data_IF_010571726693
#
_entry.id   IF_010571726693
#
_cell.length_a   1.000
_cell.length_b   1.000
_cell.length_c   1.000
_cell.angle_alpha   90.00
_cell.angle_beta   90.00
_cell.angle_gamma   90.00
#
_symmetry.space_group_name_H-M   'P 1'
#
loop_
_entity.id
_entity.type
_entity.pdbx_description
1 polymer ?
#
# COMPACT_ATOMS: atom_id res chain seq x y z
N UNK A 1 0.48 -6.53 12.25
CA UNK A 1 -0.60 -6.39 11.28
C UNK A 1 -0.75 -8.00 11.50
N UNK A 2 -1.75 -8.41 11.14
CA UNK A 2 -2.22 -10.32 10.82
C UNK A 2 -2.45 -10.72 9.30
N UNK A 3 -2.71 -9.91 8.90
CA UNK A 3 -3.50 -10.08 7.34
C UNK A 3 -2.45 -10.86 6.43
N UNK A 4 -3.19 -11.66 5.68
CA UNK A 4 -2.58 -12.34 4.48
C UNK A 4 -3.07 -12.00 3.07
N UNK A 5 -2.00 -12.29 2.34
CA UNK A 5 -2.33 -11.97 1.05
C UNK A 5 -2.99 -12.60 -0.07
N UNK A 6 -3.80 -12.61 -1.29
CA UNK A 6 -4.29 -13.13 -1.98
C UNK A 6 -3.31 -14.23 -2.85
N UNK A 7 -2.37 -14.49 -2.13
CA UNK A 7 -1.02 -15.42 -3.23
C UNK A 7 -1.02 -17.01 -3.06
N UNK A 8 -0.82 -17.49 -4.13
CA UNK A 8 -0.84 -19.07 -3.49
C UNK A 8 0.67 -19.39 -2.96
N UNK A 9 0.79 -20.23 -2.10
CA UNK A 9 1.79 -20.52 -1.46
C UNK A 9 2.49 -21.41 -2.51
N UNK A 10 3.58 -20.97 -3.19
CA UNK A 10 4.78 -22.24 -3.64
C UNK A 10 5.68 -22.89 -2.79
N UNK A 11 5.73 -22.61 -1.58
CA UNK A 11 7.01 -23.02 -0.51
C UNK A 11 6.67 -24.24 0.15
N UNK A 12 7.45 -25.24 -0.31
CA UNK A 12 7.13 -26.50 0.76
C UNK A 12 8.03 -26.82 2.34
N UNK A 13 7.08 -26.51 2.58
CA UNK A 13 7.20 -26.34 4.39
C UNK A 13 6.97 -26.52 4.96
N UNK A 14 6.75 -27.53 6.74
CA UNK A 14 5.62 -28.27 7.11
C UNK A 14 4.67 -27.01 7.81
N UNK A 15 5.41 -25.73 7.72
CA UNK A 15 4.22 -24.31 8.04
C UNK A 15 3.52 -23.51 7.21
N UNK A 16 3.65 -24.15 5.49
CA UNK A 16 3.19 -23.53 4.20
C UNK A 16 1.18 -23.17 4.87
N UNK A 17 1.31 -22.47 4.01
CA UNK A 17 -0.08 -22.24 3.88
C UNK A 17 -0.92 -23.78 3.37
N UNK A 18 -2.39 -23.02 4.54
CA UNK A 18 -3.43 -24.43 3.93
C UNK A 18 -4.84 -24.30 3.56
N UNK A 19 -4.59 -22.81 3.54
CA UNK A 19 -5.83 -22.41 2.45
C UNK A 19 -5.62 -22.08 1.47
N UNK A 20 -6.47 -22.34 0.02
CA UNK A 20 -5.66 -22.43 -1.18
C UNK A 20 -6.05 -20.96 -1.59
N UNK A 21 -4.71 -19.86 -2.34
CA UNK A 21 -4.92 -18.41 -3.08
C UNK A 21 -4.69 -17.67 -2.27
N UNK A 22 -4.03 -18.10 -0.63
CA UNK A 22 -3.65 -17.07 0.42
C UNK A 22 -2.72 -17.79 1.27
N UNK A 23 -1.73 -16.63 1.17
CA UNK A 23 -0.12 -17.02 1.99
C UNK A 23 0.19 -15.49 2.49
N UNK A 24 0.75 -15.65 4.00
CA UNK A 24 1.84 -14.69 4.32
C UNK A 24 3.28 -14.31 3.19
N UNK A 25 2.82 -13.49 2.76
CA UNK A 25 3.89 -13.12 1.73
C UNK A 25 4.68 -11.67 2.03
N UNK A 26 3.84 -11.00 2.98
CA UNK A 26 5.07 -10.02 4.10
C UNK A 26 5.23 -10.01 5.43
N UNK A 27 5.09 -11.54 5.69
CA UNK A 27 6.09 -11.54 6.81
C UNK A 27 4.70 -11.05 7.94
N UNK A 28 3.33 -10.66 7.69
CA UNK A 28 2.61 -10.37 9.08
C UNK A 28 2.72 -11.57 9.96
N UNK A 29 2.65 -13.33 9.67
CA UNK A 29 2.69 -14.20 10.53
C UNK A 29 4.35 -14.00 11.37
N UNK A 30 4.85 -13.40 10.92
CA UNK A 30 6.35 -13.22 12.05
C UNK A 30 6.20 -12.38 12.78
N UNK A 31 5.44 -11.28 12.65
CA UNK A 31 5.18 -9.63 13.48
C UNK A 31 4.09 -10.34 14.30
N UNK A 32 3.32 -10.86 13.82
CA UNK A 32 2.40 -11.48 15.27
C UNK A 32 2.60 -12.55 16.22
N UNK A 33 4.02 -13.80 15.63
CA UNK A 33 4.35 -14.30 16.94
C UNK A 33 5.27 -13.85 17.42
N UNK A 34 6.39 -12.44 16.75
CA UNK A 34 6.77 -11.96 17.63
C UNK A 34 6.19 -10.98 18.72
N UNK A 35 5.21 -10.37 18.49
CA UNK A 35 4.47 -9.55 19.43
C UNK A 35 3.52 -10.34 20.59
N UNK A 36 3.32 -12.04 20.36
CA UNK A 36 2.97 -12.77 21.06
C UNK A 36 4.28 -12.84 22.06
N UNK A 37 5.22 -13.64 21.42
CA UNK A 37 6.63 -13.40 22.02
C UNK A 37 7.00 -11.95 23.18
N UNK A 38 6.91 -11.26 22.84
CA UNK A 38 7.05 -10.01 23.34
C UNK A 38 5.95 -9.88 24.93
N UNK A 39 4.58 -10.11 24.51
CA UNK A 39 3.33 -10.06 25.28
C UNK A 39 3.97 -11.38 26.80
N UNK A 40 4.27 -12.46 26.16
CA UNK A 40 4.71 -13.85 26.85
C UNK A 40 5.79 -13.16 27.84
N UNK A 41 6.99 -12.50 27.16
CA UNK A 41 8.31 -11.67 28.07
C UNK A 41 7.85 -11.00 29.17
N UNK A 42 7.09 -9.95 28.57
CA UNK A 42 6.68 -8.78 29.53
C UNK A 42 5.52 -9.33 30.53
N UNK A 43 4.98 -10.20 30.11
CA UNK A 43 4.04 -10.95 31.18
C UNK A 43 5.00 -11.41 32.53
N UNK A 44 6.24 -12.06 32.04
CA UNK A 44 7.06 -12.43 32.62
C UNK A 44 7.73 -11.73 33.81
N UNK A 45 7.80 -10.32 33.44
CA UNK A 45 8.81 -9.51 33.79
C UNK A 45 7.87 -8.06 34.30
N UNK A 46 7.28 -8.58 34.70
CA UNK A 46 6.08 -7.35 35.40
C UNK A 46 6.57 -6.85 36.39
N UNK A 47 7.47 -7.16 37.82
CA UNK A 47 8.13 -6.54 38.06
C UNK A 47 9.33 -5.91 38.26
N UNK A 48 10.20 -5.96 37.13
CA UNK A 48 10.83 -4.82 36.66
C UNK A 48 10.47 -3.61 35.69
N UNK A 49 9.27 -2.99 35.60
CA UNK A 49 8.87 -1.91 35.23
C UNK A 49 7.67 -1.79 35.29
N UNK A 50 7.28 -0.40 35.43
CA UNK A 50 6.00 0.39 35.77
C UNK A 50 5.25 0.74 34.69
N UNK A 51 3.94 1.13 34.22
CA UNK A 51 3.38 1.89 33.38
C UNK A 51 2.45 0.91 32.88
N UNK A 52 1.63 1.12 31.56
CA UNK A 52 0.77 -0.13 30.58
C UNK A 52 1.47 -0.30 29.69
N UNK A 53 1.61 -1.41 28.98
CA UNK A 53 1.72 -2.08 27.77
C UNK A 53 0.78 -2.22 26.90
N UNK A 54 0.50 -2.00 25.61
CA UNK A 54 -1.11 -2.54 24.97
C UNK A 54 -0.21 -2.85 23.94
N UNK A 55 -1.26 -3.41 23.54
CA UNK A 55 -0.48 -5.29 22.39
C UNK A 55 -1.53 -4.82 21.18
N UNK A 56 -1.12 -4.19 19.95
CA UNK A 56 -2.36 -4.03 19.03
C UNK A 56 -1.97 -4.83 17.74
N UNK A 57 -3.08 -5.67 17.99
CA UNK A 57 -2.97 -6.48 16.56
C UNK A 57 -3.61 -6.22 15.73
N UNK A 58 -2.95 -6.09 14.42
CA UNK A 58 -3.68 -4.92 13.39
C UNK A 58 -4.42 -6.09 12.32
N UNK A 59 -5.64 -5.92 12.05
CA UNK A 59 -6.13 -6.49 10.73
C UNK A 59 -5.68 -5.45 9.31
N UNK A 60 -6.11 -6.19 8.21
CA UNK A 60 -6.18 -5.49 6.96
C UNK A 60 -4.93 -4.32 6.85
N UNK A 61 -3.61 -4.55 7.03
CA UNK A 61 -2.74 -3.41 6.50
C UNK A 61 -2.94 -3.30 5.34
N UNK A 62 -2.91 -4.41 4.19
CA UNK A 62 -3.02 -4.71 3.12
C UNK A 62 -3.96 -3.73 2.26
N UNK A 63 -4.99 -3.83 2.45
CA UNK A 63 -6.38 -3.19 2.30
C UNK A 63 -6.68 -2.04 2.60
N UNK A 64 -6.96 -0.50 1.81
CA UNK A 64 -8.23 0.36 2.46
C UNK A 64 -9.35 0.18 2.84
N UNK A 65 -9.60 0.88 4.06
CA UNK A 65 -8.83 1.58 4.38
C UNK A 65 -7.95 1.36 5.14
N UNK A 66 -7.44 0.61 5.61
CA UNK A 66 -6.31 0.02 6.57
C UNK A 66 -6.55 -0.13 8.31
N UNK A 67 -6.82 -1.18 8.48
CA UNK A 67 -7.11 -1.27 9.49
C UNK A 67 -6.63 -0.65 10.85
N UNK A 68 -5.15 0.12 11.00
CA UNK A 68 -4.81 1.03 11.40
C UNK A 68 -5.81 2.19 11.77
N UNK A 69 -5.97 2.95 10.77
CA UNK A 69 -7.17 3.81 10.92
C UNK A 69 -8.77 3.65 11.64
N UNK A 70 -9.38 2.19 11.76
CA UNK A 70 -9.91 1.68 12.42
C UNK A 70 -9.86 1.49 13.75
N UNK A 71 -8.51 1.05 14.09
CA UNK A 71 -8.26 0.76 15.60
C UNK A 71 -8.23 2.40 16.35
N UNK A 72 -7.85 3.11 15.45
CA UNK A 72 -7.46 4.53 16.00
C UNK A 72 -8.81 5.49 16.37
N UNK A 73 -9.46 5.38 15.29
CA UNK A 73 -10.91 5.21 15.29
C UNK A 73 -11.76 4.89 16.66
N UNK A 74 -11.47 3.56 16.58
CA UNK A 74 -12.42 2.19 17.82
C UNK A 74 -11.36 2.95 19.17
N UNK A 75 -10.48 3.21 19.68
CA UNK A 75 -9.88 4.04 20.41
C UNK A 75 -8.62 3.54 20.75
N UNK A 76 -8.09 2.97 20.09
CA UNK A 76 -6.96 1.91 20.35
C UNK A 76 -5.55 2.58 20.96
N UNK A 77 -5.67 3.66 20.69
CA UNK A 77 -4.46 5.04 20.80
C UNK A 77 -5.43 5.48 22.00
N UNK A 78 -6.16 5.23 22.68
CA UNK A 78 -6.76 6.30 23.87
C UNK A 78 -7.19 5.82 25.60
N UNK A 79 -6.59 6.50 26.24
CA UNK A 79 -7.15 5.41 27.42
C UNK A 79 -6.33 4.46 27.86
N UNK A 80 -5.21 4.57 28.44
CA UNK A 80 -4.24 5.39 27.94
C UNK A 80 -3.57 6.44 27.14
N UNK A 81 -3.30 7.00 26.93
CA UNK A 81 -2.57 8.07 25.40
C UNK A 81 -1.42 7.48 25.46
N UNK A 82 -0.88 6.41 24.26
CA UNK A 82 0.39 6.15 24.95
C UNK A 82 1.57 6.91 24.11
N UNK A 83 2.50 6.82 24.97
CA UNK A 83 3.61 7.74 25.52
C UNK A 83 4.59 7.55 23.71
N UNK A 84 4.66 6.21 23.33
CA UNK A 84 5.37 5.72 22.79
C UNK A 84 4.81 4.74 22.07
N UNK A 85 5.19 4.59 20.40
CA UNK A 85 4.51 3.40 19.72
C UNK A 85 5.55 2.72 18.87
N UNK A 86 5.55 1.46 18.95
CA UNK A 86 7.24 0.32 18.46
C UNK A 86 6.16 -0.18 17.40
N UNK A 87 6.78 -0.27 16.08
CA UNK A 87 6.30 -1.26 15.13
C UNK A 87 7.76 -1.75 15.02
N UNK A 88 7.39 -3.03 14.16
CA UNK A 88 8.62 -3.70 13.13
C UNK A 88 8.25 -4.25 12.38
N UNK A 89 8.84 -4.53 11.27
CA UNK A 89 8.89 -5.08 9.98
C UNK A 89 10.20 -6.11 9.48
N UNK A 90 9.63 -7.45 9.10
CA UNK A 90 10.68 -8.38 8.81
C UNK A 90 11.00 -7.65 7.36
N UNK A 91 12.40 -7.90 7.24
CA UNK A 91 13.59 -7.03 5.83
C UNK A 91 14.49 -8.28 5.63
N UNK A 92 13.74 -8.81 4.81
CA UNK A 92 14.77 -10.35 4.10
C UNK A 92 16.04 -9.56 3.85
N UNK A 93 16.56 -8.30 3.19
CA UNK A 93 17.76 -7.86 2.71
C UNK A 93 18.72 -7.32 4.02
N UNK A 94 18.91 -7.63 5.38
CA UNK A 94 18.92 -7.67 6.70
C UNK A 94 19.41 -9.47 7.02
N UNK A 95 20.91 -9.61 7.54
CA UNK A 95 20.86 -10.94 8.27
C UNK A 95 20.24 -11.35 9.46
N UNK A 96 19.73 -12.54 9.30
CA UNK A 96 19.21 -12.57 10.55
C UNK A 96 19.62 -12.31 12.21
N UNK A 97 19.08 -11.73 13.30
CA UNK A 97 19.45 -11.54 14.13
C UNK A 97 19.93 -10.54 14.10
N UNK A 98 19.57 -9.33 13.10
CA UNK A 98 19.88 -7.61 13.40
C UNK A 98 18.78 -7.18 12.94
N UNK A 99 18.96 -6.08 13.68
CA UNK A 99 17.73 -5.18 13.63
C UNK A 99 18.24 -3.69 12.95
N UNK A 100 17.83 -3.47 12.14
CA UNK A 100 17.88 -1.53 11.26
C UNK A 100 17.01 -0.63 12.12
N UNK A 101 17.74 0.59 11.89
CA UNK A 101 16.99 1.66 12.75
C UNK A 101 17.46 2.65 11.77
N UNK A 102 16.72 3.61 11.52
CA UNK A 102 16.41 4.85 10.92
C UNK A 102 15.88 6.05 11.16
N UNK A 103 16.17 7.33 11.82
CA UNK A 103 15.70 8.60 12.48
C UNK A 103 14.97 8.97 11.42
N UNK A 104 14.29 10.14 11.60
CA UNK A 104 13.02 10.56 10.59
C UNK A 104 12.05 9.40 10.27
N UNK A 105 12.27 10.50 9.12
CA UNK A 105 10.92 9.73 7.99
C UNK A 105 11.61 8.40 7.26
N UNK A 106 10.77 7.33 7.40
CA UNK A 106 11.02 5.74 7.10
C UNK A 106 10.04 5.14 5.76
N UNK A 107 9.46 5.22 5.84
CA UNK A 107 8.54 5.08 4.68
C UNK A 107 7.78 5.80 4.24
N UNK A 108 7.65 5.68 2.74
CA UNK A 108 6.70 6.20 1.97
C UNK A 108 5.54 6.17 1.95
N UNK A 109 4.72 7.40 1.79
CA UNK A 109 3.43 6.60 1.62
C UNK A 109 2.74 5.57 0.52
N UNK A 110 1.57 5.72 0.78
CA UNK A 110 0.84 4.22 0.03
C UNK A 110 -0.67 5.01 -0.77
N UNK A 111 -0.73 5.29 -2.32
CA UNK A 111 -1.71 5.74 -2.94
C UNK A 111 -2.40 5.11 -3.53
N UNK A 112 -3.48 4.19 -4.13
CA UNK A 112 -4.32 4.09 -4.92
C UNK A 112 -4.74 5.33 -5.97
N UNK A 113 -4.45 5.02 -7.34
CA UNK A 113 -4.81 5.45 -8.45
C UNK A 113 -6.06 4.50 -9.50
N UNK A 114 -7.24 5.18 -9.52
CA UNK A 114 -7.86 4.56 -10.26
C UNK A 114 -8.73 5.11 -10.96
N UNK A 115 -8.79 5.17 -12.63
CA UNK A 115 -8.97 6.11 -13.47
C UNK A 115 -9.73 5.33 -13.97
N UNK A 116 -11.08 5.73 -14.99
CA UNK A 116 -11.82 5.15 -16.00
C UNK A 116 -12.36 6.55 -16.98
N UNK A 117 -11.54 6.41 -18.35
CA UNK A 117 -11.35 7.10 -19.43
C UNK A 117 -12.51 7.07 -20.36
N UNK A 118 -13.54 7.53 -20.27
CA UNK A 118 -15.16 7.18 -20.65
C UNK A 118 -15.12 7.93 -22.49
N UNK A 119 -15.09 7.22 -23.20
CA UNK A 119 -14.97 7.62 -24.53
C UNK A 119 -15.86 7.00 -25.48
N UNK A 120 -16.36 7.06 -26.54
CA UNK A 120 -16.98 6.96 -27.65
C UNK A 120 -16.40 5.68 -28.56
N UNK A 121 -16.69 4.39 -28.57
CA UNK A 121 -15.72 3.78 -29.03
C UNK A 121 -16.58 3.58 -30.78
N UNK A 122 -16.18 2.23 -30.83
CA UNK A 122 -16.18 2.01 -32.62
C UNK A 122 -15.25 1.83 -33.87
N UNK A 123 -16.05 2.01 -35.16
CA UNK A 123 -14.87 1.51 -35.97
C UNK A 123 -13.20 2.58 -35.88
N UNK A 124 -12.26 1.75 -35.89
CA UNK A 124 -11.11 2.34 -35.83
C UNK A 124 -10.36 3.48 -36.90
N UNK A 125 -10.72 2.93 -38.36
CA UNK A 125 -11.16 3.62 -39.57
C UNK A 125 -11.69 4.88 -39.46
N UNK A 126 -12.32 5.40 -38.58
CA UNK A 126 -13.60 6.10 -38.74
C UNK A 126 -13.34 6.98 -37.87
N UNK A 127 -12.56 7.55 -37.45
CA UNK A 127 -11.93 8.70 -36.07
C UNK A 127 -12.66 9.36 -36.20
N UNK A 128 -13.75 10.25 -36.46
CA UNK A 128 -14.46 11.20 -36.40
C UNK A 128 -15.92 10.74 -35.62
N UNK A 129 -16.07 9.49 -36.20
CA UNK A 129 -17.23 9.37 -35.38
C UNK A 129 -17.12 8.88 -34.04
N UNK A 130 -16.06 9.04 -33.43
CA UNK A 130 -15.54 7.86 -32.19
C UNK A 130 -15.13 9.29 -31.46
N UNK A 131 -14.72 8.71 -29.85
CA UNK A 131 -13.84 9.50 -29.17
C UNK A 131 -12.91 8.85 -28.66
N UNK A 132 -11.53 8.90 -28.44
CA UNK A 132 -10.41 7.55 -28.40
C UNK A 132 -10.54 7.82 -27.17
N UNK A 133 -10.88 7.04 -26.46
CA UNK A 133 -10.37 6.34 -25.14
C UNK A 133 -9.29 5.86 -24.49
N UNK A 134 -8.68 5.44 -25.78
CA UNK A 134 -7.33 5.03 -25.75
C UNK A 134 -6.38 6.12 -25.67
N UNK A 135 -6.49 7.06 -26.92
CA UNK A 135 -5.79 7.84 -27.00
C UNK A 135 -5.95 9.03 -25.71
N UNK A 136 -6.93 9.25 -24.90
CA UNK A 136 -6.98 10.10 -24.08
C UNK A 136 -6.18 9.51 -23.01
N UNK A 137 -6.83 8.04 -22.68
CA UNK A 137 -5.45 7.70 -21.41
C UNK A 137 -3.75 7.61 -21.60
N UNK A 138 -3.75 7.19 -22.66
CA UNK A 138 -2.35 7.56 -23.20
C UNK A 138 -1.36 9.03 -23.05
N UNK A 139 -2.92 10.48 -23.23
CA UNK A 139 -2.32 11.52 -23.14
C UNK A 139 -2.16 11.91 -20.80
N UNK A 140 -3.23 11.27 -20.54
CA UNK A 140 -3.55 11.43 -19.56
C UNK A 140 -2.32 10.48 -18.30
N UNK A 141 -1.92 9.28 -18.86
CA UNK A 141 -0.48 8.85 -18.26
C UNK A 141 0.64 9.94 -18.56
N UNK A 142 0.96 9.97 -19.73
CA UNK A 142 2.20 10.85 -19.96
C UNK A 142 2.28 12.69 -19.40
N UNK A 143 0.76 13.03 -19.38
CA UNK A 143 0.96 14.57 -18.77
C UNK A 143 1.02 14.14 -17.26
N UNK A 144 0.40 13.49 -16.56
CA UNK A 144 0.35 13.19 -14.82
C UNK A 144 2.11 12.72 -14.65
N UNK A 145 2.44 12.27 -15.21
CA UNK A 145 4.39 12.73 -14.57
C UNK A 145 4.65 14.18 -14.53
N UNK A 146 3.92 15.26 -15.36
CA UNK A 146 4.43 16.71 -14.37
C UNK A 146 4.03 16.77 -13.32
N UNK A 147 3.17 15.94 -12.53
CA UNK A 147 3.03 15.93 -11.17
C UNK A 147 4.26 15.44 -10.24
N UNK A 148 5.19 14.78 -10.64
CA UNK A 148 6.25 14.68 -9.92
C UNK A 148 7.66 15.40 -10.76
N UNK A 149 7.06 15.78 -11.51
CA UNK A 149 8.98 16.06 -12.64
C UNK A 149 8.56 17.91 -12.78
N UNK A 150 7.47 18.23 -12.38
CA UNK A 150 7.30 19.84 -12.59
C UNK A 150 6.29 20.48 -11.38
N UNK A 151 6.26 19.49 -10.01
CA UNK A 151 5.23 20.43 -9.27
C UNK A 151 5.66 19.79 -8.03
N UNK A 152 6.22 18.78 -7.80
CA UNK A 152 7.19 18.49 -6.31
C UNK A 152 8.39 19.03 -6.61
N UNK A 153 8.80 19.85 -5.19
CA UNK A 153 9.69 20.03 -4.99
C UNK A 153 11.04 18.72 -4.69
N UNK A 154 11.96 19.32 -5.80
CA UNK A 154 13.18 18.06 -6.83
C UNK A 154 13.61 17.62 -5.32
N UNK A 155 13.73 18.11 -4.27
CA UNK A 155 14.18 17.38 -3.07
C UNK A 155 13.38 16.56 -2.28
N UNK A 156 12.22 16.44 -3.07
CA UNK A 156 11.27 15.34 -1.85
C UNK A 156 10.80 14.16 -3.12
N UNK A 157 11.34 13.28 -2.44
CA UNK A 157 11.09 11.88 -3.68
C UNK A 157 9.79 11.74 -3.21
N UNK A 158 9.24 11.08 -4.68
CA UNK A 158 7.90 11.43 -5.10
C UNK A 158 8.11 10.13 -6.49
N UNK A 159 7.15 9.33 -6.13
CA UNK A 159 6.74 8.70 -7.38
C UNK A 159 5.43 8.77 -7.58
N UNK A 160 4.85 8.61 -9.19
CA UNK A 160 3.74 8.24 -9.58
C UNK A 160 3.54 7.42 -11.10
N UNK A 161 2.99 5.83 -10.46
CA UNK A 161 3.25 4.86 -12.07
C UNK A 161 1.78 4.60 -12.07
N UNK A 162 1.75 4.44 -13.40
CA UNK A 162 0.69 3.10 -13.71
C UNK A 162 0.90 1.46 -14.13
N UNK A 163 0.67 1.07 -13.41
CA UNK A 163 1.07 -0.54 -13.43
C UNK A 163 -0.08 -1.05 -14.29
N UNK A 164 -0.75 -0.67 -14.80
CA UNK A 164 -2.22 -1.84 -15.51
C UNK A 164 -3.08 -0.51 -16.19
N UNK A 165 -3.34 -0.86 -17.33
CA UNK A 165 -3.99 -0.38 -18.63
C UNK A 165 -4.42 -1.12 -19.29
N UNK A 166 -6.17 -0.97 -19.02
CA UNK A 166 -7.20 -2.29 -19.71
C UNK A 166 -8.09 -1.30 -21.07
N UNK A 167 -8.13 -1.70 -21.92
CA UNK A 167 -9.14 -1.34 -23.01
C UNK A 167 -9.76 -2.40 -23.80
N UNK A 168 -10.82 -2.37 -23.45
CA UNK A 168 -11.33 -3.93 -23.90
C UNK A 168 -11.82 -3.65 -25.36
N UNK A 169 -10.70 -3.52 -26.32
CA UNK A 169 -10.90 -3.22 -28.07
C UNK A 169 -10.41 -4.53 -29.01
N UNK A 170 -10.42 -3.90 -30.05
CA UNK A 170 -9.65 -4.86 -31.04
C UNK A 170 -8.67 -4.01 -32.26
N UNK A 171 -7.99 -4.76 -32.54
CA UNK A 171 -7.10 -4.25 -33.33
C UNK A 171 -7.81 -2.99 -34.81
N UNK A 172 -9.09 -3.09 -34.87
CA UNK A 172 -9.51 -2.18 -35.42
C UNK A 172 -11.28 -1.63 -34.83
N UNK A 173 -10.96 -1.61 -33.95
CA UNK A 173 -12.14 -1.15 -32.55
C UNK A 173 -11.84 -0.63 -32.04
N UNK A 174 -12.05 0.33 -31.46
CA UNK A 174 -11.84 1.20 -30.40
C UNK A 174 -13.10 1.12 -28.93
N UNK A 175 -12.57 0.49 -27.89
CA UNK A 175 -13.01 0.78 -26.28
C UNK A 175 -13.95 1.73 -26.33
N UNK A 176 -15.09 1.91 -25.63
CA UNK A 176 -15.69 2.54 -25.13
C UNK A 176 -15.53 2.96 -23.85
N UNK A 177 -14.35 2.22 -22.99
CA UNK A 177 -13.80 2.98 -21.48
C UNK A 177 -12.96 2.45 -21.75
N UNK A 178 -11.57 2.96 -21.12
CA UNK A 178 -10.27 2.44 -20.65
C UNK A 178 -9.88 2.69 -19.28
N UNK A 179 -9.52 1.81 -18.17
CA UNK A 179 -9.31 2.17 -16.98
C UNK A 179 -7.75 2.00 -16.88
N UNK A 180 -7.43 2.48 -15.95
CA UNK A 180 -5.97 3.04 -15.41
C UNK A 180 -5.98 2.47 -13.53
N UNK A 181 -5.05 2.11 -13.62
CA UNK A 181 -4.54 1.76 -12.03
C UNK A 181 -2.92 2.22 -11.57
N UNK A 182 -2.88 2.92 -10.84
CA UNK A 182 -1.51 3.37 -10.69
C UNK A 182 -1.10 3.49 -8.84
N UNK A 183 -0.30 3.81 -8.71
CA UNK A 183 0.47 4.52 -6.83
C UNK A 183 0.98 5.92 -7.05
N UNK A 184 0.76 6.40 -6.31
CA UNK A 184 1.37 7.92 -6.15
C UNK A 184 2.15 7.42 -4.65
N UNK A 185 3.50 7.60 -4.85
CA UNK A 185 4.14 7.54 -2.92
C UNK A 185 5.08 8.98 -2.99
N UNK A 186 4.69 9.42 -1.59
CA UNK A 186 5.47 10.41 -1.07
C UNK A 186 6.36 10.17 -0.45
N UNK A 187 7.43 10.92 0.52
CA UNK A 187 7.88 10.83 2.03
C UNK A 187 7.14 12.52 2.77
N UNK A 188 6.51 13.23 2.22
CA UNK A 188 5.88 13.99 2.73
C UNK A 188 4.68 14.38 2.45
N UNK A 189 3.63 14.37 3.71
CA UNK A 189 2.14 14.32 3.88
C UNK A 189 1.58 15.57 3.44
N UNK A 190 2.34 16.63 3.97
CA UNK A 190 2.33 17.96 3.14
C UNK A 190 2.19 18.24 1.27
N UNK A 191 2.88 17.62 1.34
CA UNK A 191 3.39 17.31 -0.44
C UNK A 191 2.04 16.25 -0.99
N UNK A 192 1.91 14.87 -0.41
CA UNK A 192 0.82 14.42 -0.68
C UNK A 192 -0.45 14.82 -0.75
N UNK A 193 -0.72 15.59 0.43
CA UNK A 193 -1.66 16.16 0.19
C UNK A 193 -2.24 17.82 -1.15
N UNK A 194 -1.37 18.46 -1.41
CA UNK A 194 -1.22 19.00 -2.26
C UNK A 194 -1.35 18.59 -3.74
N UNK A 195 -0.85 16.98 -4.14
CA UNK A 195 -0.45 16.21 -5.17
C UNK A 195 -1.95 15.51 -5.18
N UNK A 196 -3.05 15.52 -4.21
CA UNK A 196 -3.74 15.18 -4.67
C UNK A 196 -5.04 15.74 -4.88
N UNK A 197 -4.67 17.19 -4.64
CA UNK A 197 -5.51 18.29 -4.84
C UNK A 197 -5.46 18.69 -6.69
N UNK A 198 -4.31 18.33 -7.22
CA UNK A 198 -3.99 18.17 -8.48
C UNK A 198 -4.45 17.83 -9.99
#
# INVERSE_FOLDING_TARGET
DMDALPIQEANDVPYASKVPGVMHACGHDVHTASLLGVAALLRSRTQEFSGTVRFLFQPAEEKLPGGASLMIRDGALANPVPQAIYGQHVMPLLPAGTVGFRSGRYMASADEIRLTIRGKGGHAAMPHLNTDSVLIASHIVVALQQVVSRRANPTLPSVLSFGHIIGEGAYNVLPNDVRLRGTFRTMDETWRAQAHAL
#
